data_IF_131588795952
#
_entry.id   IF_131588795952
#
_cell.length_a   1.000
_cell.length_b   1.000
_cell.length_c   1.000
_cell.angle_alpha   90.00
_cell.angle_beta   90.00
_cell.angle_gamma   90.00
#
_symmetry.space_group_name_H-M   'P 1'
#
loop_
_entity.id
_entity.type
_entity.pdbx_description
1 polymer ?
#
# COMPACT_ATOMS: atom_id res chain seq x y z
N UNK A 1 -12.84 -8.18 -10.69
CA UNK A 1 -12.38 -9.06 -10.29
C UNK A 1 -12.23 -9.66 -8.97
N UNK A 2 -13.08 -10.61 -8.65
CA UNK A 2 -12.83 -11.26 -7.00
C UNK A 2 -11.43 -11.98 -6.79
N UNK A 3 -10.62 -11.05 -6.37
CA UNK A 3 -9.27 -11.86 -5.89
C UNK A 3 -9.53 -12.47 -4.26
N UNK A 4 -8.66 -13.03 -3.79
CA UNK A 4 -8.46 -13.31 -2.41
C UNK A 4 -8.00 -12.40 -1.82
N UNK A 5 -7.30 -11.66 -2.40
CA UNK A 5 -6.51 -10.19 -1.90
C UNK A 5 -7.03 -9.13 -2.79
N UNK A 6 -6.90 -7.87 -1.67
CA UNK A 6 -7.46 -6.46 -1.83
C UNK A 6 -6.13 -5.54 -2.21
N UNK A 7 -6.32 -4.17 -2.51
CA UNK A 7 -5.40 -3.02 -2.97
C UNK A 7 -5.47 -1.88 -2.57
N UNK A 8 -4.35 -1.14 -2.42
CA UNK A 8 -5.30 0.06 -1.44
C UNK A 8 -5.82 1.00 -2.29
N UNK A 9 -5.99 0.99 -3.49
CA UNK A 9 -6.93 1.84 -4.10
C UNK A 9 -7.38 0.86 -5.71
N UNK A 10 -8.10 0.84 -6.39
CA UNK A 10 -8.66 0.34 -7.54
C UNK A 10 -8.33 1.37 -8.28
N UNK A 11 -7.79 0.34 -9.69
CA UNK A 11 -7.36 1.56 -10.83
C UNK A 11 -9.44 1.45 -11.73
N UNK A 12 -9.60 2.91 -11.90
CA UNK A 12 -10.98 2.80 -12.51
C UNK A 12 -10.69 3.88 -13.94
N UNK A 13 -11.30 3.16 -15.01
CA UNK A 13 -11.18 4.59 -16.35
C UNK A 13 -12.60 5.08 -15.85
N UNK A 14 -12.35 6.41 -16.09
CA UNK A 14 -13.21 7.55 -16.17
C UNK A 14 -13.03 8.39 -17.22
N UNK A 15 -13.93 8.05 -18.30
CA UNK A 15 -13.84 8.48 -19.48
C UNK A 15 -12.51 8.09 -20.69
N UNK A 16 -11.91 8.93 -21.02
CA UNK A 16 -10.67 9.13 -21.48
C UNK A 16 -9.12 9.01 -20.60
N UNK A 17 -9.46 9.02 -19.21
CA UNK A 17 -8.58 8.98 -18.22
C UNK A 17 -8.36 7.33 -17.37
N UNK A 18 -7.64 7.06 -16.98
CA UNK A 18 -7.25 6.12 -16.02
C UNK A 18 -7.11 7.23 -14.77
N UNK A 19 -7.78 6.97 -13.69
CA UNK A 19 -7.63 7.34 -12.16
C UNK A 19 -7.89 6.41 -10.94
N UNK A 20 -8.04 6.84 -9.87
CA UNK A 20 -8.22 5.16 -8.66
C UNK A 20 -9.46 5.99 -8.09
N UNK A 21 -9.92 5.09 -7.31
CA UNK A 21 -10.62 5.28 -5.93
C UNK A 21 -10.75 4.13 -5.20
N UNK A 22 -10.72 5.02 -3.66
CA UNK A 22 -11.07 4.19 -2.21
C UNK A 22 -10.94 2.40 -2.60
N UNK A 23 -9.93 1.81 -1.70
CA UNK A 23 -10.30 0.19 -1.23
C UNK A 23 -10.27 0.14 0.17
N UNK A 24 -8.54 -0.68 -0.22
CA UNK A 24 -7.99 -0.59 1.76
C UNK A 24 -8.21 1.01 2.31
N UNK A 25 -7.28 1.77 1.38
CA UNK A 25 -6.93 2.98 1.44
C UNK A 25 -7.95 3.92 0.92
N UNK A 26 -8.52 4.77 1.76
CA UNK A 26 -9.51 5.98 1.75
C UNK A 26 -9.07 7.12 1.51
N UNK A 27 -7.94 7.80 1.62
CA UNK A 27 -7.00 8.59 0.87
C UNK A 27 -5.46 8.62 0.62
N UNK A 28 -4.86 9.53 0.80
CA UNK A 28 -3.70 10.22 0.39
C UNK A 28 -3.22 11.30 0.38
N UNK A 29 -2.41 11.97 0.62
CA UNK A 29 -1.56 13.34 0.82
C UNK A 29 0.02 12.99 0.71
N UNK A 30 0.78 13.79 -0.49
CA UNK A 30 1.55 13.78 -0.98
C UNK A 30 2.47 15.13 -0.52
N UNK A 31 3.26 15.60 0.05
CA UNK A 31 4.11 16.61 -0.20
C UNK A 31 4.43 16.96 -1.23
N UNK A 32 4.66 18.17 -1.44
CA UNK A 32 5.28 19.29 -2.78
C UNK A 32 6.00 18.16 -3.87
N UNK A 33 6.97 17.81 -2.35
CA UNK A 33 8.08 16.87 -3.58
C UNK A 33 7.80 15.80 -4.11
N UNK A 34 6.47 15.49 -3.97
CA UNK A 34 5.71 14.25 -4.38
C UNK A 34 6.69 12.65 -3.97
N UNK A 35 7.40 13.17 -3.34
CA UNK A 35 8.50 12.09 -2.40
C UNK A 35 8.14 10.88 -1.30
N UNK A 36 7.07 12.04 -0.63
CA UNK A 36 6.49 11.48 0.36
C UNK A 36 5.29 11.69 0.61
N UNK A 37 4.70 11.18 1.37
CA UNK A 37 2.99 11.29 1.40
C UNK A 37 2.43 10.20 2.80
N UNK A 38 0.98 10.43 2.99
CA UNK A 38 0.62 9.76 4.16
C UNK A 38 -0.28 8.96 3.04
N UNK A 39 -0.92 7.79 3.80
CA UNK A 39 -2.09 7.36 3.32
C UNK A 39 -3.24 6.90 4.71
N UNK A 40 -4.43 6.72 4.65
CA UNK A 40 -5.44 6.68 5.42
C UNK A 40 -6.17 5.56 4.98
N UNK A 41 -5.91 4.34 6.00
CA UNK A 41 -6.26 3.30 5.53
C UNK A 41 -7.67 3.06 6.12
N UNK A 42 -8.73 2.21 5.56
CA UNK A 42 -10.32 1.91 6.59
C UNK A 42 -10.09 0.98 7.36
N UNK A 43 -10.39 0.96 8.58
CA UNK A 43 -10.69 0.84 9.96
C UNK A 43 -11.38 -0.65 9.64
N UNK A 44 -11.50 -1.55 10.47
CA UNK A 44 -11.99 -2.85 10.31
C UNK A 44 -11.99 -3.89 9.61
N UNK A 45 -11.36 -3.58 8.77
CA UNK A 45 -10.75 -4.70 7.58
C UNK A 45 -10.46 -5.85 8.31
N UNK A 46 -11.17 -7.24 8.14
CA UNK A 46 -10.66 -8.63 8.94
C UNK A 46 -10.01 -9.41 7.68
N UNK A 47 -8.90 -9.83 7.68
CA UNK A 47 -8.34 -10.86 7.17
C UNK A 47 -9.06 -11.91 6.88
N UNK A 48 -9.42 -13.01 6.19
CA UNK A 48 -10.06 -14.23 5.89
C UNK A 48 -9.62 -15.40 6.95
N UNK A 49 -10.28 -16.02 7.24
CA UNK A 49 -9.94 -17.39 8.49
C UNK A 49 -9.71 -16.88 9.96
N UNK A 50 -10.17 -15.61 10.01
CA UNK A 50 -9.93 -14.79 11.71
C UNK A 50 -8.25 -14.73 12.06
N UNK A 51 -7.49 -14.43 11.25
CA UNK A 51 -6.77 -13.96 11.61
C UNK A 51 -6.64 -12.19 12.08
N UNK A 52 -7.23 -12.05 12.19
CA UNK A 52 -7.75 -10.68 13.13
C UNK A 52 -7.95 -9.56 11.77
N UNK A 53 -8.20 -8.23 12.06
CA UNK A 53 -7.95 -7.11 11.44
C UNK A 53 -6.83 -6.79 11.16
N UNK A 54 -6.94 -6.27 9.68
CA UNK A 54 -5.68 -5.64 8.87
C UNK A 54 -5.22 -3.98 9.03
N UNK A 55 -4.17 -4.13 9.70
CA UNK A 55 -3.06 -2.77 10.13
C UNK A 55 -2.59 -2.11 9.30
N UNK A 56 -2.07 -0.87 9.57
CA UNK A 56 -1.11 -0.12 8.72
C UNK A 56 -0.01 -1.33 8.81
N UNK A 57 0.33 -1.71 9.83
CA UNK A 57 1.95 -2.77 9.84
C UNK A 57 2.06 -4.08 9.27
N UNK A 58 0.43 -4.49 8.86
CA UNK A 58 0.53 -5.27 7.54
C UNK A 58 0.86 -5.10 6.33
N UNK A 59 0.73 -4.18 6.20
CA UNK A 59 0.59 -2.92 4.78
C UNK A 59 2.19 -2.76 4.88
N UNK A 60 2.62 -1.77 5.71
CA UNK A 60 4.29 -1.69 6.00
C UNK A 60 5.04 -3.30 5.13
N UNK A 61 4.69 -4.29 6.14
CA UNK A 61 4.92 -5.78 5.63
C UNK A 61 5.54 -5.55 4.45
N UNK A 62 3.84 -5.49 3.92
CA UNK A 62 4.15 -6.40 2.33
C UNK A 62 4.95 -5.63 1.64
N UNK A 63 4.80 -3.77 1.36
CA UNK A 63 5.79 -3.33 0.98
C UNK A 63 6.71 -3.22 0.83
N UNK A 64 7.56 -3.54 2.12
CA UNK A 64 8.92 -3.59 2.12
C UNK A 64 9.48 -4.91 2.53
N UNK A 65 8.78 -5.99 2.47
CA UNK A 65 9.31 -7.78 1.93
C UNK A 65 9.09 -7.73 0.38
N UNK A 66 8.20 -6.81 -0.42
CA UNK A 66 8.22 -7.09 -1.47
C UNK A 66 9.24 -5.90 -2.41
N UNK A 67 10.13 -6.06 -1.58
CA UNK A 67 10.97 -4.56 -2.08
C UNK A 67 12.28 -4.52 -2.09
N UNK A 68 13.57 -4.14 -2.69
CA UNK A 68 14.62 -5.08 -2.89
C UNK A 68 15.67 -3.93 -1.78
N UNK A 69 14.81 -2.66 -1.80
CA UNK A 69 15.76 -1.68 -0.61
C UNK A 69 15.23 -1.92 0.51
N UNK A 70 14.77 -2.29 0.98
CA UNK A 70 14.16 -3.02 2.31
C UNK A 70 14.68 -4.34 2.46
N UNK A 71 14.60 -5.26 1.65
CA UNK A 71 14.57 -6.44 1.77
C UNK A 71 15.63 -6.99 0.44
N UNK A 72 16.80 -6.79 0.40
CA UNK A 72 17.41 -7.38 -0.68
C UNK A 72 17.47 -8.74 -1.16
N UNK A 73 16.96 -9.51 -0.02
CA UNK A 73 16.68 -10.61 -0.83
C UNK A 73 15.46 -11.34 -1.41
N UNK A 74 14.22 -10.07 -1.47
CA UNK A 74 13.26 -10.18 -1.87
C UNK A 74 13.19 -11.07 -3.02
N UNK A 75 12.45 -11.90 -3.21
CA UNK A 75 12.12 -12.64 -4.32
C UNK A 75 11.06 -12.48 -5.27
N UNK A 76 10.32 -11.52 -4.71
CA UNK A 76 8.89 -10.83 -5.43
C UNK A 76 9.20 -10.23 -6.74
N UNK A 77 8.70 -10.48 -7.72
CA UNK A 77 8.68 -10.83 -8.88
C UNK A 77 8.69 -8.97 -9.33
N UNK A 78 8.32 -7.98 -8.98
CA UNK A 78 8.46 -6.44 -8.95
C UNK A 78 9.64 -6.16 -7.85
N UNK A 79 10.13 -6.75 -6.87
CA UNK A 79 11.49 -5.81 -6.12
C UNK A 79 11.91 -5.49 -7.06
N UNK A 80 12.23 -5.49 -8.33
CA UNK A 80 13.78 -4.33 -8.65
C UNK A 80 12.94 -3.12 -9.11
N UNK A 81 11.67 -2.99 -9.49
CA UNK A 81 10.79 -2.11 -9.76
C UNK A 81 10.16 -1.77 -8.42
N UNK A 82 10.32 -2.17 -7.28
CA UNK A 82 9.28 -0.93 -6.32
C UNK A 82 11.16 -0.22 -5.83
N UNK A 83 12.20 -0.54 -5.70
CA UNK A 83 13.13 -0.03 -5.73
C UNK A 83 13.76 1.87 -5.77
N UNK A 84 13.51 1.83 -7.28
CA UNK A 84 13.26 3.10 -7.92
C UNK A 84 12.15 3.88 -6.99
N UNK A 85 10.69 3.41 -6.52
CA UNK A 85 9.66 4.18 -6.62
C UNK A 85 9.44 4.27 -5.13
N UNK A 86 9.57 3.41 -4.52
CA UNK A 86 9.50 3.10 -2.58
C UNK A 86 11.08 3.32 -2.09
N UNK A 87 11.26 3.95 -1.48
CA UNK A 87 11.97 4.02 -0.35
C UNK A 87 11.80 3.12 0.78
N UNK A 88 10.77 3.07 1.67
CA UNK A 88 9.63 2.58 2.22
C UNK A 88 8.73 2.74 2.63
N UNK A 89 8.03 2.16 3.75
CA UNK A 89 6.68 2.38 3.83
C UNK A 89 6.70 1.90 5.27
N UNK A 90 6.15 3.26 6.17
CA UNK A 90 6.38 3.18 7.67
C UNK A 90 4.61 3.27 8.40
N UNK A 91 4.50 2.38 9.53
CA UNK A 91 3.11 2.48 9.98
C UNK A 91 3.42 2.97 11.27
N UNK A 92 2.89 4.49 11.13
CA UNK A 92 2.32 5.79 12.18
C UNK A 92 1.97 4.94 13.39
N UNK A 93 0.59 4.45 13.06
CA UNK A 93 -0.48 4.20 13.82
C UNK A 93 -1.06 3.02 13.18
N UNK A 94 -2.00 2.41 13.82
CA UNK A 94 -2.32 1.26 13.65
C UNK A 94 -3.81 1.57 11.82
N UNK A 95 -3.95 2.94 11.51
CA UNK A 95 -4.77 3.24 10.28
C UNK A 95 -3.81 4.22 9.36
N UNK A 96 -2.72 4.47 9.70
CA UNK A 96 -1.94 5.32 8.98
C UNK A 96 -0.51 4.97 8.69
N UNK A 97 -0.49 4.96 7.20
CA UNK A 97 0.94 4.48 6.59
C UNK A 97 1.56 5.92 6.06
N UNK A 98 2.78 5.62 6.07
CA UNK A 98 4.04 7.17 5.85
C UNK A 98 4.64 6.37 4.36
N UNK A 99 5.06 6.69 3.33
CA UNK A 99 5.74 6.77 2.38
C UNK A 99 6.91 7.36 2.45
N UNK A 100 7.73 7.04 2.97
CA UNK A 100 9.64 7.91 2.92
C UNK A 100 10.01 7.81 1.43
#
# INVERSE_FOLDING_TARGET
MSGITDVLFNAVADGNVVTTEPMVALSYELDPSLEFGTFALREGIQFHGGYGEMTAKDVEFSYNDANSVTNPESIHGQAGDFAPLIQSMEAVDDYTLKLN
#
